data_IF_142291740715
#
_entry.id   IF_142291740715
#
_cell.length_a   1.000
_cell.length_b   1.000
_cell.length_c   1.000
_cell.angle_alpha   90.00
_cell.angle_beta   90.00
_cell.angle_gamma   90.00
#
_symmetry.space_group_name_H-M   'P 1'
#
loop_
_entity.id
_entity.type
_entity.pdbx_description
1 polymer ?
#
# COMPACT_ATOMS: atom_id res chain seq x y z
N UNK A 1 41.50 -0.56 10.16
CA UNK A 1 39.92 -0.02 9.72
C UNK A 1 39.14 -1.73 9.55
N UNK A 2 38.32 -1.71 10.71
CA UNK A 2 37.23 -2.82 10.66
C UNK A 2 36.21 -2.53 9.55
N UNK A 3 35.82 -3.54 9.51
CA UNK A 3 34.52 -3.75 7.91
C UNK A 3 33.30 -2.96 8.30
N UNK A 4 32.79 -1.86 7.99
CA UNK A 4 31.76 -1.21 8.54
C UNK A 4 30.54 -2.16 7.92
N UNK A 5 30.57 -3.45 7.78
CA UNK A 5 29.07 -4.06 6.73
C UNK A 5 28.47 -5.01 7.31
N UNK A 6 28.48 -5.46 8.84
CA UNK A 6 28.03 -6.00 9.58
C UNK A 6 26.75 -5.73 10.30
N UNK A 7 26.29 -4.91 9.81
CA UNK A 7 25.26 -3.83 10.56
C UNK A 7 23.70 -4.07 9.80
N UNK A 8 23.03 -4.47 9.38
CA UNK A 8 22.07 -4.34 8.30
C UNK A 8 21.23 -5.07 8.22
N UNK A 9 21.63 -6.89 8.67
CA UNK A 9 20.14 -7.73 8.50
C UNK A 9 20.14 -7.96 9.94
N UNK A 10 18.98 -7.45 10.79
CA UNK A 10 19.08 -8.04 11.72
C UNK A 10 18.01 -9.13 10.97
N UNK A 11 18.90 -10.34 11.10
CA UNK A 11 18.11 -11.37 11.01
C UNK A 11 17.07 -11.70 11.17
N UNK A 12 15.76 -12.29 10.53
CA UNK A 12 14.29 -12.33 10.99
C UNK A 12 14.90 -14.02 11.80
N UNK A 13 14.37 -14.04 13.24
CA UNK A 13 14.34 -15.15 14.01
C UNK A 13 14.59 -16.61 12.88
N UNK A 14 15.41 -17.34 13.33
CA UNK A 14 15.37 -18.77 12.65
C UNK A 14 13.93 -19.53 12.75
N UNK A 15 13.34 -20.13 11.89
CA UNK A 15 12.37 -21.09 11.75
C UNK A 15 11.98 -21.78 13.40
N UNK A 16 13.24 -22.08 13.94
CA UNK A 16 13.10 -23.17 14.96
C UNK A 16 12.97 -22.27 16.30
N UNK A 17 13.17 -21.21 16.05
CA UNK A 17 13.23 -20.45 17.23
C UNK A 17 11.60 -19.51 17.51
N UNK A 18 11.11 -19.09 16.15
CA UNK A 18 9.74 -18.85 16.26
C UNK A 18 8.70 -19.75 16.64
N UNK A 19 8.86 -20.80 16.72
CA UNK A 19 8.37 -21.89 17.07
C UNK A 19 8.11 -22.12 18.82
N UNK A 20 9.46 -21.69 19.47
CA UNK A 20 9.36 -21.14 20.62
C UNK A 20 8.74 -20.34 21.46
N UNK A 21 8.31 -19.54 20.37
CA UNK A 21 7.40 -17.96 20.84
C UNK A 21 5.72 -18.53 21.12
N UNK A 22 5.65 -19.94 20.39
CA UNK A 22 4.03 -19.80 19.73
C UNK A 22 3.37 -20.40 21.28
N UNK A 23 1.94 -20.35 21.23
CA UNK A 23 1.04 -20.82 22.31
C UNK A 23 0.50 -21.92 21.22
N UNK A 24 0.13 -23.00 22.31
CA UNK A 24 -0.75 -24.16 21.24
C UNK A 24 -1.25 -23.90 20.60
N UNK A 25 -2.19 -23.27 20.01
CA UNK A 25 -3.55 -23.13 18.96
C UNK A 25 -3.13 -21.53 18.12
N UNK A 26 -1.71 -20.99 18.18
CA UNK A 26 -1.13 -19.92 17.26
C UNK A 26 -1.19 -20.58 15.96
N UNK A 27 -0.23 -21.63 15.86
CA UNK A 27 0.02 -22.17 14.84
C UNK A 27 -1.13 -22.31 13.71
N UNK A 28 -2.35 -22.91 14.11
CA UNK A 28 -3.49 -23.34 13.81
C UNK A 28 -4.51 -22.12 13.11
N UNK A 29 -3.80 -20.88 14.15
CA UNK A 29 -4.68 -19.84 13.72
C UNK A 29 -4.06 -18.71 12.56
N UNK A 30 -2.23 -19.09 12.82
CA UNK A 30 -1.97 -18.77 12.17
C UNK A 30 -1.87 -19.09 10.32
N UNK A 31 -1.87 -20.53 10.54
CA UNK A 31 -2.25 -21.02 9.23
C UNK A 31 -3.50 -20.79 8.44
N UNK A 32 -4.94 -20.40 8.91
CA UNK A 32 -5.87 -19.94 8.34
C UNK A 32 -5.71 -18.28 8.38
N UNK A 33 -5.14 -17.59 8.91
CA UNK A 33 -5.31 -16.03 8.29
C UNK A 33 -4.22 -16.12 7.51
N UNK A 34 -3.03 -17.11 6.92
CA UNK A 34 -2.64 -17.01 5.50
C UNK A 34 -3.40 -17.47 4.77
N UNK A 35 -3.76 -19.07 4.82
CA UNK A 35 -5.21 -19.77 3.71
C UNK A 35 -6.24 -18.31 3.44
N UNK A 36 -6.72 -17.68 4.25
CA UNK A 36 -7.55 -16.86 4.18
C UNK A 36 -7.42 -15.63 3.20
N UNK A 37 -6.07 -15.00 3.73
CA UNK A 37 -5.23 -13.61 2.98
C UNK A 37 -4.71 -14.50 1.33
N UNK A 38 -4.44 -15.38 1.03
CA UNK A 38 -4.46 -15.99 -0.38
C UNK A 38 -5.30 -15.84 -1.28
N UNK A 39 -6.93 -16.03 -0.93
CA UNK A 39 -7.89 -16.32 -1.58
C UNK A 39 -8.84 -14.69 -1.68
N UNK A 40 -8.04 -13.62 -0.91
CA UNK A 40 -8.37 -12.58 -0.56
C UNK A 40 -8.96 -11.76 -1.82
N UNK A 41 -10.02 -11.20 -2.75
CA UNK A 41 -10.74 -10.53 -3.60
C UNK A 41 -11.15 -9.02 -3.17
N UNK A 42 -11.25 -8.87 -2.18
CA UNK A 42 -12.15 -7.78 -1.91
C UNK A 42 -11.69 -6.88 -0.23
N UNK A 43 -12.11 -5.70 -0.69
CA UNK A 43 -11.72 -4.88 0.73
C UNK A 43 -12.21 -5.70 2.05
N UNK A 44 -13.84 -5.94 1.38
CA UNK A 44 -14.65 -6.53 2.60
C UNK A 44 -13.47 -7.66 3.29
N UNK A 45 -13.30 -8.91 2.46
CA UNK A 45 -12.33 -9.90 2.78
C UNK A 45 -11.46 -9.62 3.30
N UNK A 46 -10.46 -8.72 2.99
CA UNK A 46 -9.39 -8.41 3.31
C UNK A 46 -9.58 -7.81 5.10
N UNK A 47 -10.37 -6.93 5.33
CA UNK A 47 -11.06 -6.60 6.56
C UNK A 47 -11.23 -7.56 7.63
N UNK A 48 -12.23 -8.52 7.21
CA UNK A 48 -12.72 -9.84 7.94
C UNK A 48 -11.12 -10.61 8.22
N UNK A 49 -9.99 -10.71 8.05
CA UNK A 49 -8.93 -11.33 8.60
C UNK A 49 -8.53 -10.92 10.01
N UNK A 50 -8.76 -8.93 10.16
CA UNK A 50 -8.63 -8.46 11.39
C UNK A 50 -9.38 -9.20 12.84
N UNK A 51 -10.54 -9.50 12.88
CA UNK A 51 -10.82 -10.01 13.96
C UNK A 51 -10.21 -11.72 14.26
N UNK A 52 -9.64 -12.55 13.16
CA UNK A 52 -9.31 -13.43 13.61
C UNK A 52 -7.27 -13.34 13.90
N UNK A 53 -7.06 -12.43 13.66
CA UNK A 53 -5.75 -11.77 13.94
C UNK A 53 -5.59 -11.24 15.45
N UNK A 54 -7.09 -10.72 16.10
CA UNK A 54 -7.32 -10.02 17.09
C UNK A 54 -7.26 -11.68 18.42
N UNK A 55 -7.28 -12.94 18.00
CA UNK A 55 -7.17 -14.16 18.61
C UNK A 55 -5.58 -14.43 18.74
N UNK A 56 -4.62 -13.95 18.33
CA UNK A 56 -3.17 -14.21 18.44
C UNK A 56 -2.97 -13.05 19.44
N UNK A 57 -3.00 -12.20 19.29
CA UNK A 57 -2.54 -11.02 20.43
C UNK A 57 -3.54 -9.60 20.47
N UNK A 58 -3.67 -8.60 21.06
CA UNK A 58 -5.24 -7.78 21.64
C UNK A 58 -4.64 -6.67 20.92
N UNK A 59 -5.49 -6.15 19.94
CA UNK A 59 -5.58 -4.47 19.59
C UNK A 59 -7.09 -3.73 19.61
N UNK A 60 -7.06 -2.84 20.44
CA UNK A 60 -8.53 -2.10 19.91
C UNK A 60 -8.38 -1.74 18.44
N UNK A 61 -7.25 -0.81 17.78
CA UNK A 61 -7.67 -0.39 16.47
C UNK A 61 -6.41 -1.37 15.61
N UNK A 62 -6.68 -1.14 14.61
CA UNK A 62 -5.72 -1.75 13.84
C UNK A 62 -6.24 -0.95 12.06
N UNK A 63 -4.90 -0.47 11.36
CA UNK A 63 -5.29 0.15 9.87
C UNK A 63 -4.20 -0.70 9.27
N UNK A 64 -4.15 -0.65 7.53
CA UNK A 64 -3.56 -0.83 6.88
C UNK A 64 -3.44 0.40 5.30
N UNK A 65 -1.68 0.62 5.22
CA UNK A 65 -1.54 1.58 4.43
C UNK A 65 -0.51 0.45 3.25
N UNK A 66 -0.39 1.29 1.83
CA UNK A 66 0.18 1.35 0.96
C UNK A 66 1.10 2.14 0.76
N UNK A 67 2.32 2.41 0.55
CA UNK A 67 3.26 3.38 -0.32
C UNK A 67 4.23 3.21 0.03
N UNK A 68 4.94 4.61 0.12
CA UNK A 68 6.56 4.14 -0.62
C UNK A 68 7.18 5.11 0.11
N UNK A 69 8.67 5.18 0.35
CA UNK A 69 9.38 6.57 0.84
C UNK A 69 9.88 7.24 -0.35
N UNK A 70 9.64 8.64 -0.49
CA UNK A 70 10.05 9.51 -1.40
C UNK A 70 11.15 10.26 -0.82
N UNK A 71 12.22 10.37 -1.37
CA UNK A 71 13.46 11.05 -0.87
C UNK A 71 12.91 12.93 -0.33
N UNK A 72 12.57 13.79 -1.08
CA UNK A 72 12.13 14.47 -0.52
C UNK A 72 11.22 14.74 0.28
N UNK A 73 10.06 13.58 0.24
CA UNK A 73 8.66 14.35 0.68
C UNK A 73 8.56 12.90 2.03
N UNK A 74 9.66 12.01 2.25
CA UNK A 74 8.99 10.67 3.14
C UNK A 74 7.70 10.31 2.75
N UNK A 75 7.21 9.63 3.84
CA UNK A 75 6.28 8.59 3.12
C UNK A 75 4.60 8.72 2.33
N UNK A 76 4.77 8.32 1.46
CA UNK A 76 3.77 8.82 0.20
C UNK A 76 2.81 7.50 0.30
N UNK A 77 1.56 7.90 1.35
CA UNK A 77 0.79 6.68 1.33
C UNK A 77 -0.30 7.07 -0.44
N UNK A 78 -0.59 6.00 -0.81
CA UNK A 78 -0.95 5.71 -2.14
C UNK A 78 -2.53 5.29 -1.86
N UNK A 79 -2.73 4.26 -0.83
CA UNK A 79 -3.78 3.47 -0.43
C UNK A 79 -3.82 3.44 0.82
N UNK A 80 -5.10 3.20 1.63
CA UNK A 80 -5.40 3.10 3.06
C UNK A 80 -6.58 2.57 3.36
N UNK A 81 -6.65 1.52 4.25
CA UNK A 81 -7.83 1.32 5.11
C UNK A 81 -7.97 1.38 6.46
N UNK A 82 -8.92 1.85 6.98
CA UNK A 82 -9.04 1.94 8.10
C UNK A 82 -9.84 0.92 8.49
N UNK A 83 -9.48 0.40 9.54
CA UNK A 83 -10.23 -1.10 10.29
C UNK A 83 -10.99 -1.27 11.23
N UNK A 84 -10.34 0.13 12.28
CA UNK A 84 -11.21 0.68 12.99
C UNK A 84 -10.64 1.22 14.02
N UNK A 85 -9.69 2.07 14.17
CA UNK A 85 -9.67 3.38 14.41
C UNK A 85 -10.47 4.31 14.49
N UNK A 86 -10.94 5.56 15.43
CA UNK A 86 -11.81 6.29 15.08
C UNK A 86 -11.51 7.63 14.30
N UNK A 87 -12.78 7.23 13.31
CA UNK A 87 -12.85 8.61 12.36
C UNK A 87 -12.33 10.00 12.55
N UNK A 88 -12.85 10.40 13.74
CA UNK A 88 -12.29 11.49 14.17
C UNK A 88 -10.49 11.86 14.32
N UNK A 89 -10.11 10.52 14.93
CA UNK A 89 -8.57 10.58 14.77
C UNK A 89 -8.22 10.26 13.62
N UNK A 90 -8.66 10.00 12.18
CA UNK A 90 -7.90 9.19 11.22
C UNK A 90 -8.05 10.74 10.19
N UNK A 91 -9.34 11.31 10.36
CA UNK A 91 -9.00 12.35 10.20
C UNK A 91 -8.25 13.55 10.20
N UNK A 92 -8.08 13.96 11.86
CA UNK A 92 -6.87 14.92 12.12
C UNK A 92 -6.03 14.52 11.78
N UNK A 93 -5.13 12.94 12.16
CA UNK A 93 -4.01 12.29 11.73
C UNK A 93 -3.58 12.93 10.13
N UNK A 94 -4.45 12.78 9.25
CA UNK A 94 -3.99 13.05 7.70
C UNK A 94 -4.48 14.46 7.08
N UNK A 95 -5.71 15.48 7.92
CA UNK A 95 -5.21 16.86 7.76
C UNK A 95 -4.06 17.50 8.17
N UNK A 96 -3.34 16.65 8.79
CA UNK A 96 -2.28 17.51 9.54
C UNK A 96 -0.85 17.09 8.80
N UNK A 97 -1.37 16.06 7.95
CA UNK A 97 -0.28 15.42 7.12
C UNK A 97 0.63 14.39 8.02
N UNK A 98 0.25 14.19 9.19
CA UNK A 98 1.48 13.36 10.32
C UNK A 98 1.88 12.13 9.87
N UNK A 99 1.33 11.56 8.82
CA UNK A 99 1.68 10.17 8.21
C UNK A 99 2.93 10.49 7.67
N UNK A 100 3.23 11.44 6.94
CA UNK A 100 4.42 12.29 6.75
C UNK A 100 5.74 12.29 7.68
N UNK A 101 4.99 12.82 8.46
CA UNK A 101 6.37 13.33 9.75
C UNK A 101 6.15 12.00 10.69
N UNK A 102 5.69 11.33 10.92
CA UNK A 102 5.57 9.93 12.01
C UNK A 102 6.58 9.27 11.77
N UNK A 103 7.17 8.79 13.00
CA UNK A 103 8.52 8.19 13.31
C UNK A 103 8.05 7.35 12.82
N UNK A 104 7.31 5.96 13.31
CA UNK A 104 6.33 4.94 12.53
C UNK A 104 6.27 4.73 11.11
N UNK A 105 5.49 5.78 10.32
CA UNK A 105 5.69 5.81 8.77
C UNK A 105 6.97 5.60 8.28
N UNK A 106 8.15 7.18 8.53
CA UNK A 106 9.26 6.84 7.79
C UNK A 106 10.17 5.45 8.58
N UNK A 107 9.74 4.89 9.63
CA UNK A 107 11.00 4.23 9.52
C UNK A 107 10.74 2.98 9.10
N UNK A 108 9.00 2.56 9.05
CA UNK A 108 8.23 1.48 8.41
C UNK A 108 8.76 1.68 6.84
N UNK A 109 8.83 2.51 6.03
CA UNK A 109 9.16 2.99 5.13
C UNK A 109 10.77 2.50 4.26
N UNK A 110 10.95 2.83 5.42
CA UNK A 110 12.69 2.56 4.96
C UNK A 110 13.35 1.27 5.41
N UNK A 111 13.03 0.81 6.68
CA UNK A 111 13.13 -0.60 6.87
C UNK A 111 12.43 -2.00 6.61
N UNK A 112 11.13 -1.47 6.98
CA UNK A 112 10.14 -2.34 7.16
C UNK A 112 10.14 -3.87 8.36
N UNK A 113 11.25 -3.14 9.20
CA UNK A 113 10.92 -4.05 10.68
C UNK A 113 9.65 -3.75 11.45
N UNK A 114 9.70 -4.86 12.35
CA UNK A 114 8.65 -4.63 13.65
C UNK A 114 9.03 -3.57 14.14
N UNK A 115 8.00 -2.29 14.88
CA UNK A 115 8.72 -1.40 15.67
C UNK A 115 7.10 -1.29 16.51
N UNK A 116 8.06 -1.22 18.40
CA UNK A 116 6.86 -1.31 18.77
C UNK A 116 6.78 0.41 19.17
N UNK A 117 5.76 1.30 19.32
CA UNK A 117 5.29 2.68 19.39
C UNK A 117 5.94 3.58 20.23
N UNK A 118 5.92 3.21 21.41
CA UNK A 118 6.71 4.07 22.79
C UNK A 118 8.36 3.56 22.30
N UNK A 119 8.98 2.80 21.54
CA UNK A 119 10.18 2.89 21.63
C UNK A 119 10.65 3.40 20.26
N UNK A 120 10.26 3.70 19.19
CA UNK A 120 10.27 4.09 18.29
C UNK A 120 9.99 5.79 18.48
N UNK A 121 8.74 6.25 19.23
CA UNK A 121 8.55 7.68 19.51
C UNK A 121 9.89 8.01 20.83
N UNK A 122 10.51 7.14 21.45
CA UNK A 122 11.46 7.69 22.71
C UNK A 122 12.53 7.86 21.23
N UNK A 123 12.80 6.94 20.07
CA UNK A 123 14.05 7.29 19.53
C UNK A 123 13.90 9.04 18.84
N UNK A 124 13.23 9.22 18.18
CA UNK A 124 12.56 10.18 17.42
C UNK A 124 12.32 11.55 18.16
N UNK A 125 12.66 12.32 18.23
CA UNK A 125 12.31 13.95 18.48
C UNK A 125 11.38 14.74 17.98
N UNK A 126 10.32 15.68 18.55
CA UNK A 126 9.51 16.40 18.02
C UNK A 126 7.78 15.31 17.25
N UNK A 127 7.90 14.58 18.31
CA UNK A 127 6.43 13.41 17.99
C UNK A 127 5.18 13.57 19.06
N UNK A 128 5.59 15.12 19.35
CA UNK A 128 4.92 15.46 20.96
C UNK A 128 3.46 15.22 20.49
N UNK A 129 2.82 16.03 19.55
CA UNK A 129 1.89 16.39 19.13
C UNK A 129 0.92 14.95 18.06
N UNK A 130 1.66 14.18 17.24
CA UNK A 130 1.30 13.00 17.34
C UNK A 130 0.78 11.85 18.72
N UNK A 131 2.03 12.20 19.38
CA UNK A 131 1.90 11.65 20.96
C UNK A 131 0.35 11.89 21.32
N UNK A 132 0.33 13.23 21.52
CA UNK A 132 -0.80 13.79 22.37
C UNK A 132 -2.23 13.60 21.14
N UNK A 133 -2.20 13.08 20.53
CA UNK A 133 -3.41 12.93 19.60
C UNK A 133 -3.82 11.72 19.86
N UNK A 134 -3.02 10.28 19.88
CA UNK A 134 -3.08 9.29 20.06
C UNK A 134 -3.39 8.68 21.37
N UNK A 135 -2.89 9.67 22.53
CA UNK A 135 -3.34 9.40 24.01
C UNK A 135 -5.00 10.20 23.83
N UNK A 136 -5.16 11.02 23.21
CA UNK A 136 -6.32 11.80 23.68
C UNK A 136 -7.22 10.46 23.29
N UNK A 137 -7.46 9.64 21.91
CA UNK A 137 -7.74 8.74 21.76
C UNK A 137 -7.76 7.32 22.20
N UNK A 138 -7.01 7.13 23.60
CA UNK A 138 -6.49 6.27 24.06
C UNK A 138 -5.90 5.08 23.29
N UNK A 139 -5.15 5.61 22.42
CA UNK A 139 -4.03 4.48 21.65
C UNK A 139 -2.53 5.26 22.63
N UNK A 140 -2.28 3.97 22.81
CA UNK A 140 -0.67 3.98 24.11
C UNK A 140 0.15 3.71 23.80
N UNK A 141 -0.26 2.01 23.22
CA UNK A 141 0.93 0.97 22.83
C UNK A 141 0.70 0.59 21.40
N UNK A 142 1.17 -0.14 20.80
CA UNK A 142 1.04 -0.40 19.56
C UNK A 142 2.41 -1.30 18.69
N UNK A 143 1.48 -1.94 17.21
CA UNK A 143 2.82 -2.31 16.59
C UNK A 143 2.69 -1.48 15.16
N UNK A 144 3.80 -1.01 14.23
CA UNK A 144 3.85 -1.02 13.09
C UNK A 144 4.48 -1.71 12.80
N UNK A 145 4.12 -2.89 11.62
CA UNK A 145 4.95 -3.43 10.75
C UNK A 145 4.32 -3.61 9.30
N UNK A 146 5.30 -3.52 8.27
CA UNK A 146 5.28 -3.77 6.98
C UNK A 146 6.04 -4.39 5.96
N UNK A 147 5.96 -5.33 5.07
CA UNK A 147 6.72 -5.49 3.86
C UNK A 147 7.02 -4.84 3.17
N UNK A 148 8.34 -4.92 2.46
CA UNK A 148 8.89 -3.98 0.93
C UNK A 148 8.07 -4.81 -0.01
N UNK A 149 7.99 -3.87 -1.14
CA UNK A 149 8.03 -3.74 -2.36
C UNK A 149 8.72 -5.21 -2.95
N UNK A 150 7.19 -6.48 -3.16
CA UNK A 150 8.01 -7.71 -3.79
C UNK A 150 8.64 -7.57 -5.70
N UNK A 151 8.49 -6.21 -6.26
CA UNK A 151 8.81 -6.24 -7.74
C UNK A 151 9.32 -4.51 -7.17
N UNK A 152 10.28 -4.06 -8.23
CA UNK A 152 10.65 -2.79 -8.19
C UNK A 152 9.54 -1.71 -9.23
N UNK A 153 9.27 -0.69 -8.35
CA UNK A 153 7.76 -0.07 -8.90
C UNK A 153 6.52 -0.14 -8.32
N UNK A 154 6.79 -1.12 -7.34
CA UNK A 154 5.51 -1.42 -6.72
C UNK A 154 5.49 -0.78 -5.07
N UNK A 155 4.46 -1.09 -4.41
CA UNK A 155 4.29 0.11 -2.92
C UNK A 155 4.72 -0.91 -1.89
N UNK A 156 5.15 -0.86 -1.07
CA UNK A 156 5.09 -1.51 0.14
C UNK A 156 3.68 -1.04 1.19
N UNK A 157 4.12 -1.88 1.85
CA UNK A 157 2.58 -2.05 2.71
C UNK A 157 3.39 -1.19 4.81
N UNK A 158 2.53 -1.18 5.12
CA UNK A 158 2.29 -0.31 6.70
C UNK A 158 1.02 -0.88 7.00
N UNK A 159 1.21 -1.49 8.57
CA UNK A 159 0.18 -2.31 9.24
C UNK A 159 0.46 -1.81 10.63
N UNK A 160 -0.48 -0.77 11.07
CA UNK A 160 -0.63 -0.48 12.42
C UNK A 160 -1.73 -1.58 13.47
N UNK A 161 -1.32 -1.56 14.61
CA UNK A 161 -2.01 -2.46 15.48
C UNK A 161 -2.02 -2.04 16.70
N UNK A 162 -2.83 -0.97 17.17
CA UNK A 162 -3.02 -0.59 18.54
C UNK A 162 -4.12 -0.59 19.27
N UNK A 163 -3.35 -0.29 20.76
CA UNK A 163 -4.71 -0.25 22.02
C UNK A 163 -3.75 0.21 23.05
N UNK A 164 -5.25 -0.18 24.35
CA UNK A 164 -4.59 0.57 25.30
C UNK A 164 -4.10 -1.18 26.44
N UNK A 165 -3.83 -1.92 25.78
CA UNK A 165 -3.33 -3.25 26.29
C UNK A 165 -2.32 -3.90 26.10
N UNK A 166 -1.63 -3.40 25.00
CA UNK A 166 -0.83 -4.29 23.91
C UNK A 166 0.79 -4.13 24.38
N UNK A 167 1.32 -5.10 24.61
CA UNK A 167 2.20 -5.18 25.71
C UNK A 167 3.82 -5.36 24.57
N UNK A 168 4.93 -4.94 24.78
CA UNK A 168 5.91 -5.18 24.33
C UNK A 168 6.42 -6.93 23.88
N UNK A 169 6.55 -7.86 23.32
CA UNK A 169 6.92 -8.83 23.59
C UNK A 169 7.10 -9.51 22.43
N UNK A 170 8.44 -10.76 22.44
CA UNK A 170 8.94 -11.53 21.34
C UNK A 170 7.82 -12.53 20.50
N UNK A 171 6.48 -12.67 21.28
CA UNK A 171 5.35 -13.75 20.71
C UNK A 171 4.83 -12.53 19.55
N UNK A 172 4.52 -11.67 19.53
CA UNK A 172 3.71 -10.26 18.89
C UNK A 172 4.44 -10.20 18.04
N UNK A 173 5.68 -9.75 18.03
CA UNK A 173 6.86 -9.75 17.18
C UNK A 173 7.37 -10.98 16.08
N UNK A 174 7.19 -11.88 16.72
CA UNK A 174 7.24 -13.56 15.87
C UNK A 174 6.08 -13.58 15.12
N UNK A 175 4.74 -13.57 15.68
CA UNK A 175 3.83 -13.41 14.89
C UNK A 175 3.33 -12.86 13.78
N UNK A 176 3.69 -10.92 13.44
CA UNK A 176 3.53 -9.91 12.99
C UNK A 176 4.67 -10.32 11.75
N UNK A 177 6.21 -11.02 11.72
CA UNK A 177 6.92 -11.52 11.34
C UNK A 177 6.26 -12.42 10.07
N UNK A 178 5.55 -13.12 10.29
CA UNK A 178 4.91 -14.25 9.79
C UNK A 178 3.86 -13.78 9.12
N UNK A 179 2.99 -12.85 9.65
CA UNK A 179 1.78 -12.44 9.02
C UNK A 179 1.65 -11.53 7.71
N UNK A 180 2.67 -10.51 8.13
CA UNK A 180 2.88 -9.16 7.60
C UNK A 180 3.00 -9.37 6.27
N UNK A 181 3.81 -10.55 5.85
CA UNK A 181 3.98 -10.41 4.02
C UNK A 181 3.00 -11.34 3.42
N UNK A 182 2.22 -12.01 4.36
CA UNK A 182 0.72 -12.24 3.65
C UNK A 182 -0.50 -11.40 3.81
N UNK A 183 -0.24 -10.57 4.32
CA UNK A 183 -1.44 -9.54 4.58
C UNK A 183 -0.97 -8.63 3.64
N UNK A 184 0.44 -8.79 3.10
CA UNK A 184 0.91 -7.45 2.16
C UNK A 184 0.32 -7.94 0.75
N UNK A 185 0.56 -9.22 0.51
CA UNK A 185 0.24 -9.67 -1.20
C UNK A 185 -1.13 -9.99 -0.84
N UNK A 186 -1.88 -10.12 0.23
CA UNK A 186 -3.54 -9.60 0.36
C UNK A 186 -4.17 -8.39 -0.52
N UNK A 187 -3.34 -7.60 0.55
CA UNK A 187 -3.66 -5.94 0.47
C UNK A 187 -3.20 -5.43 -0.98
N UNK A 188 -2.58 -5.98 -1.44
CA UNK A 188 -1.85 -5.55 -2.82
C UNK A 188 -2.85 -5.79 -3.54
N UNK A 189 -2.74 -7.26 -3.96
CA UNK A 189 -3.73 -7.99 -4.87
C UNK A 189 -5.11 -7.28 -4.31
N UNK A 190 -6.03 -6.64 -3.50
CA UNK A 190 -7.23 -6.12 -3.47
C UNK A 190 -7.15 -5.08 -4.46
N UNK A 191 -6.16 -4.15 -4.31
CA UNK A 191 -5.88 -2.43 -3.84
C UNK A 191 -5.58 -2.68 -5.74
N UNK A 192 -5.15 -3.58 -6.52
CA UNK A 192 -4.68 -3.75 -7.65
C UNK A 192 -5.78 -4.08 -8.29
N UNK A 193 -6.47 -5.10 -8.05
CA UNK A 193 -7.99 -5.32 -8.55
C UNK A 193 -8.91 -4.71 -8.66
N UNK A 194 -8.98 -4.10 -7.53
CA UNK A 194 -10.29 -2.53 -7.61
C UNK A 194 -9.36 -1.36 -8.59
N UNK A 195 -8.34 -1.00 -8.39
CA UNK A 195 -8.22 -0.03 -9.10
C UNK A 195 -8.34 -0.57 -10.99
N UNK A 196 -7.68 -1.65 -11.26
CA UNK A 196 -8.29 -2.25 -12.64
C UNK A 196 -9.62 -2.04 -12.80
N UNK A 197 -10.41 -2.24 -11.68
CA UNK A 197 -11.93 -2.36 -11.91
C UNK A 197 -12.40 -1.15 -12.13
N UNK A 198 -11.86 0.22 -11.46
CA UNK A 198 -11.85 1.81 -11.86
C UNK A 198 -11.68 1.79 -13.10
N UNK A 199 -10.45 1.68 -13.69
CA UNK A 199 -9.88 1.68 -15.07
C UNK A 199 -10.89 1.32 -15.68
N UNK A 200 -11.07 0.18 -15.40
CA UNK A 200 -12.05 -0.44 -16.50
C UNK A 200 -13.50 0.54 -16.93
N UNK A 201 -13.62 0.95 -15.94
CA UNK A 201 -14.70 2.21 -16.52
C UNK A 201 -13.90 3.65 -16.74
N UNK A 202 -12.76 3.74 -16.77
CA UNK A 202 -12.38 4.78 -17.91
C UNK A 202 -11.91 3.87 -18.92
N UNK A 203 -13.90 3.93 -19.79
CA UNK A 203 -13.76 2.66 -21.49
C UNK A 203 -13.70 4.06 -22.57
N UNK A 204 -12.42 3.97 -22.62
CA UNK A 204 -11.90 4.30 -23.87
C UNK A 204 -13.26 3.64 -25.27
N UNK A 205 -13.80 4.49 -25.88
CA UNK A 205 -14.26 4.25 -27.11
C UNK A 205 -13.86 3.42 -28.17
N UNK A 206 -14.87 2.99 -28.85
CA UNK A 206 -13.75 2.07 -29.86
C UNK A 206 -12.77 3.01 -30.63
N UNK A 207 -13.92 4.35 -30.97
CA UNK A 207 -12.88 5.75 -31.74
C UNK A 207 -11.38 5.95 -30.96
N UNK A 208 -11.74 5.94 -30.09
CA UNK A 208 -10.37 6.35 -28.99
C UNK A 208 -9.26 5.58 -28.80
N UNK A 209 -10.10 4.39 -29.25
CA UNK A 209 -8.82 3.20 -29.48
C UNK A 209 -8.00 3.53 -30.43
N UNK A 210 -9.15 2.87 -31.46
CA UNK A 210 -8.15 3.24 -33.06
C UNK A 210 -7.29 4.41 -33.25
N UNK A 211 -7.45 5.72 -32.85
CA UNK A 211 -6.76 7.18 -32.86
C UNK A 211 -5.63 6.77 -31.79
N UNK A 212 -5.81 6.66 -30.91
CA UNK A 212 -4.54 5.57 -30.03
C UNK A 212 -3.41 4.84 -30.68
N UNK A 213 -3.90 3.74 -30.95
CA UNK A 213 -2.91 2.92 -31.98
C UNK A 213 -2.91 3.23 -33.37
N UNK A 214 -3.37 4.22 -33.91
CA UNK A 214 -2.73 5.17 -35.24
C UNK A 214 -1.51 6.06 -34.77
N UNK A 215 -1.33 6.33 -33.51
CA UNK A 215 -1.00 7.23 -32.90
C UNK A 215 0.26 6.59 -32.27
N UNK A 216 0.24 5.27 -31.77
CA UNK A 216 1.19 4.35 -31.23
C UNK A 216 2.24 4.10 -32.64
N UNK A 217 1.37 4.02 -33.88
CA UNK A 217 2.68 3.56 -34.72
C UNK A 217 3.48 5.02 -35.48
N UNK A 218 3.13 6.27 -35.16
CA UNK A 218 4.06 7.46 -35.40
C UNK A 218 2.88 8.33 -36.27
N UNK A 219 1.74 7.97 -36.33
CA UNK A 219 1.01 9.03 -37.73
C UNK A 219 0.57 9.95 -36.93
N UNK A 220 0.62 11.06 -37.80
CA UNK A 220 0.39 12.44 -37.46
C UNK A 220 -1.76 12.87 -37.28
N UNK A 221 -1.84 13.70 -36.38
CA UNK A 221 -3.45 13.68 -36.82
C UNK A 221 -4.05 14.23 -37.67
N UNK A 222 -3.34 14.85 -39.09
CA UNK A 222 -3.48 14.80 -40.09
C UNK A 222 -3.61 12.87 -41.11
N UNK A 223 -2.87 12.42 -41.06
CA UNK A 223 -2.61 10.98 -41.43
C UNK A 223 -3.62 9.83 -40.89
N UNK A 224 -4.16 10.41 -39.04
CA UNK A 224 -5.55 9.66 -38.84
C UNK A 224 -6.61 10.04 -39.41
N UNK A 225 -6.77 11.40 -39.91
CA UNK A 225 -7.85 11.86 -40.48
C UNK A 225 -8.04 11.29 -41.62
N UNK A 226 -6.88 11.11 -42.78
CA UNK A 226 -6.99 10.26 -44.18
C UNK A 226 -7.68 9.21 -43.55
N UNK A 227 -6.80 8.05 -42.96
CA UNK A 227 -7.14 7.09 -42.75
C UNK A 227 -8.40 6.62 -42.13
N UNK A 228 -9.16 7.20 -40.99
CA UNK A 228 -10.06 7.37 -40.78
C UNK A 228 -11.54 7.78 -41.16
N UNK A 229 -11.22 8.61 -42.59
CA UNK A 229 -11.80 9.49 -43.18
C UNK A 229 -12.86 10.27 -42.02
N UNK A 230 -11.95 10.86 -41.15
CA UNK A 230 -12.67 12.08 -40.14
C UNK A 230 -11.70 13.30 -40.44
N UNK A 231 -12.51 14.48 -40.00
CA UNK A 231 -11.50 15.91 -39.89
C UNK A 231 -10.45 15.75 -39.06
N UNK A 232 -9.46 16.26 -39.07
CA UNK A 232 -8.22 16.47 -38.39
C UNK A 232 -8.32 16.87 -36.85
N UNK A 233 -9.53 17.95 -37.07
CA UNK A 233 -10.15 18.38 -35.70
C UNK A 233 -11.05 17.24 -34.74
N UNK A 234 -11.69 16.93 -35.57
CA UNK A 234 -12.03 15.16 -35.00
C UNK A 234 -11.15 14.07 -34.03
N UNK A 235 -10.23 13.88 -34.98
CA UNK A 235 -9.17 13.34 -34.59
C UNK A 235 -8.59 14.04 -33.27
N UNK A 236 -7.84 14.91 -33.44
CA UNK A 236 -7.83 15.80 -32.13
C UNK A 236 -8.36 15.82 -30.90
N UNK A 237 -9.99 15.76 -31.29
CA UNK A 237 -11.08 15.63 -30.49
C UNK A 237 -11.25 14.70 -29.48
N UNK A 238 -10.54 13.14 -30.25
CA UNK A 238 -10.62 12.08 -30.03
C UNK A 238 -9.44 12.05 -28.84
N UNK A 239 -8.11 12.28 -29.34
CA UNK A 239 -7.03 12.47 -28.47
C UNK A 239 -7.22 13.36 -27.05
N UNK A 240 -7.85 14.27 -27.06
CA UNK A 240 -7.85 15.11 -25.51
C UNK A 240 -8.95 14.73 -25.03
N UNK A 241 -9.85 13.49 -25.57
CA UNK A 241 -10.97 13.07 -24.82
C UNK A 241 -9.81 11.80 -24.24
N UNK A 242 -9.06 11.07 -25.00
CA UNK A 242 -8.70 9.92 -24.21
C UNK A 242 -7.35 10.72 -23.15
N UNK A 243 -6.65 11.46 -24.02
CA UNK A 243 -5.63 12.26 -22.96
C UNK A 243 -6.59 12.83 -21.15
N UNK A 244 -7.73 13.10 -21.23
CA UNK A 244 -8.43 13.38 -20.43
C UNK A 244 -9.02 12.16 -19.20
N UNK A 245 -9.43 10.75 -19.99
CA UNK A 245 -9.73 9.96 -19.42
C UNK A 245 -8.84 9.17 -18.95
N UNK A 246 -8.03 9.04 -19.10
CA UNK A 246 -6.46 8.44 -19.16
C UNK A 246 -5.32 9.35 -18.03
N UNK A 247 -6.17 10.42 -17.38
CA UNK A 247 -5.28 11.64 -17.08
C UNK A 247 -3.86 11.66 -17.07
N UNK A 248 -3.84 11.80 -18.52
CA UNK A 248 -2.43 12.14 -19.25
C UNK A 248 -2.56 13.76 -19.58
N UNK A 249 -1.02 14.25 -18.93
CA UNK A 249 -0.65 15.94 -19.94
C UNK A 249 -0.61 15.64 -21.24
N UNK A 250 -0.58 14.75 -21.96
CA UNK A 250 0.60 14.57 -23.51
C UNK A 250 -0.07 13.26 -23.81
N UNK A 251 0.31 13.38 -25.10
CA UNK A 251 0.42 12.00 -26.06
C UNK A 251 1.08 10.93 -25.81
N UNK A 252 2.15 11.39 -25.39
CA UNK A 252 3.33 9.88 -25.34
C UNK A 252 2.56 9.04 -23.77
N UNK A 253 1.99 10.17 -22.73
CA UNK A 253 2.21 9.76 -21.08
C UNK A 253 0.66 9.30 -22.05
N UNK A 254 -0.24 9.46 -22.95
CA UNK A 254 -1.51 8.93 -22.74
C UNK A 254 -1.50 7.16 -23.64
N UNK A 255 -0.61 7.10 -24.33
CA UNK A 255 -0.33 6.34 -24.67
C UNK A 255 0.30 4.96 -23.77
N UNK A 256 1.46 5.18 -22.87
CA UNK A 256 1.72 4.70 -21.77
C UNK A 256 0.77 4.24 -20.94
N UNK A 257 -0.17 5.54 -20.73
CA UNK A 257 -1.11 4.88 -19.36
C UNK A 257 -1.91 3.41 -20.32
N UNK A 258 -2.61 3.84 -21.44
CA UNK A 258 -3.36 3.21 -22.53
C UNK A 258 -2.81 1.55 -22.23
N UNK A 259 -1.52 1.63 -22.45
CA UNK A 259 -0.95 0.63 -22.77
C UNK A 259 -0.66 -0.29 -21.52
N UNK A 260 -0.29 0.66 -20.26
CA UNK A 260 -0.12 -0.20 -19.03
C UNK A 260 -1.19 -0.82 -18.08
N UNK A 261 -2.86 -0.12 -18.70
CA UNK A 261 -4.25 -0.50 -18.34
C UNK A 261 -4.83 -1.38 -19.47
N UNK A 262 -3.88 -1.86 -20.40
CA UNK A 262 -4.40 -3.28 -21.59
C UNK A 262 -5.56 -2.40 -22.21
N UNK A 263 -5.33 -1.51 -22.26
CA UNK A 263 -6.67 -0.49 -23.55
C UNK A 263 -5.83 -0.85 -24.90
N UNK A 264 -4.72 -0.73 -24.82
CA UNK A 264 -4.46 -0.95 -26.52
C UNK A 264 -2.88 -1.80 -26.26
N UNK A 265 -2.64 -2.47 -27.54
CA UNK A 265 -1.46 -3.58 -27.37
C UNK A 265 -0.33 -2.59 -27.44
N UNK A 266 0.74 -3.02 -26.97
CA UNK A 266 2.45 -2.70 -27.47
C UNK A 266 2.96 -4.08 -28.22
N UNK A 267 2.76 -4.16 -29.92
CA UNK A 267 3.09 -4.92 -29.99
C UNK A 267 5.12 -4.91 -29.98
#
# INVERSE_FOLDING_TARGET
>A
MPDEREGLFASSPEPADFLSYLAGNDAVTLLEIIHKSISCNAEEEFIDLFPKIQELFPFDYAAAMLGFHDKGKGPVIVHGVNISFPEEWVREYFSKNYHQTSALSRQNFTTYTPQYMTNTWKQYRQQDEIISLCLDFGIREGYAHGSGPSVQGQNGSMFCFSGSAMEHNRRTEAILGVIVPHLHLAFSHVFRSRKMVENKKTVLSAREKEVLDWLKQGKSSWDISIILGISERTVNFHVYNSMHKLDAVNRPQALAAASRLGLIDFA
#
